data_IF_978413631237
#
_entry.id   IF_978413631237
#
_cell.length_a   1.000
_cell.length_b   1.000
_cell.length_c   1.000
_cell.angle_alpha   90.00
_cell.angle_beta   90.00
_cell.angle_gamma   90.00
#
_symmetry.space_group_name_H-M   'P 1'
#
loop_
_entity.id
_entity.type
_entity.pdbx_description
1 polymer ?
#
# COMPACT_ATOMS: atom_id res chain seq x y z
N UNK A 1 33.78 -29.96 -22.24
CA UNK A 1 34.14 -28.97 -21.78
C UNK A 1 33.43 -27.56 -22.18
N UNK A 2 32.86 -27.52 -22.69
CA UNK A 2 31.79 -26.25 -23.42
C UNK A 2 30.76 -25.93 -23.11
N UNK A 3 30.24 -26.96 -22.83
CA UNK A 3 28.18 -26.82 -21.85
C UNK A 3 28.61 -26.18 -20.67
N UNK A 4 29.67 -26.20 -19.93
CA UNK A 4 29.88 -25.58 -18.44
C UNK A 4 29.66 -24.15 -18.66
N UNK A 5 30.81 -23.69 -19.30
CA UNK A 5 31.07 -22.74 -19.52
C UNK A 5 29.97 -21.49 -20.40
N UNK A 6 29.03 -21.94 -21.12
CA UNK A 6 27.86 -21.21 -21.35
C UNK A 6 26.61 -21.17 -20.13
N UNK A 7 26.73 -21.79 -19.12
CA UNK A 7 25.91 -22.03 -18.24
C UNK A 7 26.25 -20.80 -17.21
N UNK A 8 27.67 -20.59 -17.08
CA UNK A 8 28.14 -19.38 -16.20
C UNK A 8 28.14 -18.07 -16.76
N UNK A 9 28.36 -17.66 -18.28
CA UNK A 9 27.98 -16.57 -18.76
C UNK A 9 26.30 -15.95 -19.03
N UNK A 10 25.57 -17.15 -18.92
CA UNK A 10 24.04 -16.67 -18.70
C UNK A 10 23.46 -16.31 -17.29
N UNK A 11 24.42 -16.87 -16.53
CA UNK A 11 24.11 -16.74 -14.32
C UNK A 11 24.49 -15.19 -14.82
N UNK A 12 25.30 -14.37 -15.54
CA UNK A 12 25.77 -12.65 -14.97
C UNK A 12 24.34 -11.87 -15.55
N UNK A 13 23.55 -12.15 -16.57
CA UNK A 13 22.78 -11.27 -16.97
C UNK A 13 21.27 -11.56 -16.29
N UNK A 14 21.44 -12.26 -15.54
CA UNK A 14 19.85 -12.58 -14.74
C UNK A 14 20.18 -11.69 -13.34
N UNK A 15 19.07 -10.99 -13.26
CA UNK A 15 18.92 -9.93 -11.76
C UNK A 15 18.50 -10.60 -10.78
N UNK A 16 19.22 -10.60 -9.70
CA UNK A 16 18.98 -11.43 -8.40
C UNK A 16 18.07 -10.03 -8.16
N UNK A 17 16.45 -11.10 -8.19
CA UNK A 17 15.36 -10.04 -7.45
C UNK A 17 15.62 -10.48 -6.07
N UNK A 18 16.62 -11.31 -4.87
CA UNK A 18 16.23 -11.19 -3.80
C UNK A 18 17.16 -10.54 -2.97
N UNK A 19 18.45 -9.78 -3.55
CA UNK A 19 19.83 -9.70 -3.15
C UNK A 19 19.76 -8.75 -2.07
N UNK A 20 18.91 -7.77 -2.12
CA UNK A 20 18.97 -6.75 -1.07
C UNK A 20 17.88 -7.14 0.20
N UNK A 21 16.83 -8.16 -0.65
CA UNK A 21 15.84 -8.55 0.59
C UNK A 21 16.24 -9.61 1.46
N UNK A 22 17.54 -10.28 0.92
CA UNK A 22 17.82 -11.21 1.41
C UNK A 22 19.15 -10.72 2.54
N UNK A 23 19.32 -9.83 2.33
CA UNK A 23 20.41 -8.98 3.07
C UNK A 23 19.61 -8.47 4.45
N UNK A 24 18.77 -7.93 3.94
CA UNK A 24 17.48 -7.71 5.09
C UNK A 24 16.83 -8.22 5.94
N UNK A 25 16.71 -9.57 5.06
CA UNK A 25 16.09 -10.81 6.55
C UNK A 25 16.73 -11.41 6.90
N UNK A 26 17.93 -11.40 6.39
CA UNK A 26 19.10 -11.86 7.27
C UNK A 26 19.72 -10.97 8.78
N UNK A 27 19.06 -9.56 8.24
CA UNK A 27 19.61 -8.69 9.14
C UNK A 27 21.26 -8.11 9.08
N UNK A 28 21.24 -7.63 7.94
CA UNK A 28 23.22 -8.02 7.59
C UNK A 28 22.74 -6.37 6.61
N UNK A 29 21.57 -5.89 6.51
CA UNK A 29 21.46 -4.38 5.89
C UNK A 29 21.32 -3.52 7.08
N UNK A 30 22.62 -2.57 7.68
CA UNK A 30 22.28 -1.95 8.09
C UNK A 30 21.54 -0.51 7.80
N UNK A 31 20.47 -0.05 8.96
CA UNK A 31 19.79 0.87 8.56
C UNK A 31 20.41 2.26 8.67
N UNK A 32 20.39 3.14 7.46
CA UNK A 32 21.38 4.10 7.68
C UNK A 32 21.13 5.63 8.83
N UNK A 33 20.24 5.48 9.06
CA UNK A 33 19.74 6.54 10.35
C UNK A 33 20.08 6.01 11.72
N UNK A 34 19.96 4.70 12.01
CA UNK A 34 20.75 4.00 13.03
C UNK A 34 22.18 3.55 13.15
N UNK A 35 22.90 3.03 12.12
CA UNK A 35 23.50 2.06 12.04
C UNK A 35 23.42 0.44 12.43
N UNK A 36 22.01 0.17 13.15
CA UNK A 36 21.89 -1.10 13.18
C UNK A 36 21.35 -1.68 12.23
N UNK A 37 21.71 -2.77 12.47
CA UNK A 37 20.98 -4.25 11.43
C UNK A 37 19.39 -4.00 11.33
N UNK A 38 18.83 -4.13 10.21
CA UNK A 38 17.58 -3.98 9.96
C UNK A 38 16.51 -5.35 10.33
N UNK A 39 16.08 -5.21 10.89
CA UNK A 39 15.26 -6.53 11.41
C UNK A 39 13.68 -6.51 10.77
N UNK A 40 13.13 -7.59 10.10
CA UNK A 40 12.37 -7.84 9.63
C UNK A 40 11.78 -8.99 10.38
N UNK A 41 10.64 -9.54 10.19
CA UNK A 41 9.87 -10.43 11.31
C UNK A 41 9.46 -12.01 9.91
N UNK A 42 10.29 -11.93 8.95
CA UNK A 42 10.14 -12.95 7.97
C UNK A 42 11.17 -14.13 8.34
N UNK A 43 11.14 -15.54 7.89
CA UNK A 43 12.36 -16.66 7.62
C UNK A 43 12.34 -16.46 6.34
N UNK A 44 12.04 -16.44 5.35
CA UNK A 44 12.17 -16.27 3.99
C UNK A 44 10.83 -15.55 2.70
N UNK A 45 11.85 -14.88 2.24
CA UNK A 45 11.13 -14.73 0.86
C UNK A 45 11.97 -15.02 -0.36
N UNK A 46 10.88 -15.25 -1.41
CA UNK A 46 11.35 -15.56 -2.48
C UNK A 46 10.39 -14.98 -3.93
N UNK A 47 11.92 -14.13 -4.48
CA UNK A 47 10.89 -13.68 -5.80
C UNK A 47 12.02 -14.19 -6.99
N UNK A 48 11.25 -15.22 -7.94
CA UNK A 48 11.84 -15.71 -8.89
C UNK A 48 10.97 -15.77 -10.09
N UNK A 49 11.65 -16.14 -11.24
CA UNK A 49 10.85 -15.73 -12.16
C UNK A 49 9.86 -16.66 -12.26
N UNK A 50 9.87 -18.06 -12.22
CA UNK A 50 8.99 -18.78 -11.76
C UNK A 50 9.22 -19.96 -10.15
N UNK A 51 8.43 -20.13 -9.68
CA UNK A 51 8.49 -21.08 -8.39
C UNK A 51 7.63 -22.49 -9.23
N UNK A 52 7.93 -22.77 -10.41
CA UNK A 52 7.34 -24.49 -10.29
C UNK A 52 7.96 -25.02 -10.10
N UNK A 53 7.36 -26.63 -9.85
CA UNK A 53 8.00 -27.80 -8.69
C UNK A 53 8.40 -27.42 -7.68
N UNK A 54 8.34 -26.03 -6.92
CA UNK A 54 9.41 -25.65 -5.85
C UNK A 54 8.40 -25.39 -4.20
N UNK A 55 7.18 -25.59 -4.75
CA UNK A 55 6.80 -25.07 -3.62
C UNK A 55 6.76 -25.75 -2.02
N UNK A 56 6.87 -26.97 -2.39
CA UNK A 56 7.05 -27.78 -1.36
C UNK A 56 8.31 -27.36 -0.60
N UNK A 57 9.51 -27.72 -1.57
CA UNK A 57 10.69 -27.42 -0.95
C UNK A 57 10.99 -25.60 -0.04
N UNK A 58 10.15 -24.96 -0.80
CA UNK A 58 9.71 -23.39 -0.14
C UNK A 58 9.08 -23.28 1.33
N UNK A 59 8.06 -24.02 1.31
CA UNK A 59 6.93 -24.49 2.65
C UNK A 59 7.68 -25.26 3.72
N UNK A 60 8.11 -26.30 3.81
CA UNK A 60 9.01 -27.42 4.60
C UNK A 60 9.69 -26.93 5.41
N UNK A 61 10.20 -25.80 5.39
CA UNK A 61 11.34 -25.15 6.17
C UNK A 61 10.57 -24.32 7.34
N UNK A 62 9.29 -23.77 6.81
CA UNK A 62 8.73 -23.02 7.78
C UNK A 62 7.55 -23.28 8.72
N UNK A 63 7.91 -25.06 8.49
CA UNK A 63 7.26 -25.87 9.71
C UNK A 63 5.36 -25.18 10.00
N UNK A 64 4.74 -25.22 8.58
CA UNK A 64 3.45 -24.53 9.18
C UNK A 64 2.46 -25.22 9.51
N UNK A 65 2.87 -26.98 9.52
CA UNK A 65 2.00 -27.99 10.14
C UNK A 65 1.79 -29.36 9.18
N UNK A 66 1.05 -30.04 9.68
CA UNK A 66 0.90 -31.42 8.60
C UNK A 66 -0.25 -31.56 7.86
N UNK A 67 -1.52 -30.66 8.56
CA UNK A 67 -2.69 -30.56 8.05
C UNK A 67 -2.46 -28.66 7.86
N UNK A 68 -2.34 -28.39 6.86
CA UNK A 68 -2.10 -27.37 5.64
C UNK A 68 -3.61 -26.98 4.89
N UNK A 69 -4.32 -25.44 4.97
CA UNK A 69 -5.11 -25.12 4.67
C UNK A 69 -4.59 -24.48 3.35
N UNK A 70 -4.79 -25.11 1.89
CA UNK A 70 -4.52 -23.67 0.85
C UNK A 70 -5.84 -23.01 0.40
N UNK A 71 -5.40 -21.24 0.73
CA UNK A 71 -6.84 -20.76 0.65
C UNK A 71 -6.50 -19.96 -0.54
N UNK A 72 -7.05 -19.71 -1.39
CA UNK A 72 -6.92 -19.23 -2.80
C UNK A 72 -8.69 -18.82 -3.08
N UNK A 73 -8.71 -17.58 -3.85
CA UNK A 73 -9.89 -17.60 -4.75
C UNK A 73 -10.20 -18.27 -6.05
N UNK A 74 -11.61 -18.18 -6.50
CA UNK A 74 -12.06 -18.58 -7.87
C UNK A 74 -10.84 -18.30 -9.33
N UNK A 75 -10.13 -17.42 -8.70
CA UNK A 75 -9.44 -16.42 -9.71
C UNK A 75 -8.12 -16.98 -9.35
N UNK A 76 -7.46 -17.11 -8.35
CA UNK A 76 -6.21 -17.25 -8.35
C UNK A 76 -5.92 -18.72 -7.70
N UNK A 77 -7.12 -19.59 -7.20
CA UNK A 77 -6.87 -21.19 -7.58
C UNK A 77 -6.38 -21.39 -9.16
N UNK A 78 -7.05 -20.76 -9.80
CA UNK A 78 -7.00 -21.31 -11.36
C UNK A 78 -5.50 -21.25 -11.82
N UNK A 79 -5.07 -19.72 -11.09
CA UNK A 79 -3.51 -18.92 -11.70
C UNK A 79 -2.23 -19.71 -11.10
N UNK A 80 -2.89 -20.24 -9.94
CA UNK A 80 -1.13 -20.55 -8.98
C UNK A 80 -2.13 -21.86 -8.23
N UNK A 81 -3.39 -21.57 -7.16
CA UNK A 81 -3.69 -22.08 -6.04
C UNK A 81 -3.53 -23.50 -6.23
N UNK A 82 -4.07 -23.81 -7.18
CA UNK A 82 -4.07 -25.38 -8.08
C UNK A 82 -2.33 -26.44 -7.96
N UNK A 83 -1.69 -25.67 -8.22
CA UNK A 83 -0.42 -25.96 -8.84
C UNK A 83 0.28 -26.34 -7.15
N UNK A 84 -0.10 -25.19 -6.56
CA UNK A 84 0.66 -24.96 -5.10
C UNK A 84 0.01 -26.31 -3.96
N UNK A 85 -1.35 -26.05 -4.17
CA UNK A 85 -1.95 -27.49 -3.18
C UNK A 85 -1.44 -28.55 -3.53
N UNK A 86 -1.02 -28.82 -4.95
CA UNK A 86 -0.91 -30.10 -5.46
C UNK A 86 0.55 -30.39 -5.19
N UNK A 87 1.79 -29.44 -5.36
CA UNK A 87 2.70 -29.64 -4.78
C UNK A 87 3.05 -29.73 -3.21
N UNK A 88 2.23 -29.74 -2.63
CA UNK A 88 2.45 -29.34 -1.13
C UNK A 88 2.26 -30.63 -0.91
N UNK A 89 1.17 -31.66 -1.45
CA UNK A 89 0.66 -33.16 -0.59
C UNK A 89 1.80 -33.70 0.03
N UNK A 90 3.16 -33.45 -0.97
CA UNK A 90 4.16 -34.41 0.03
C UNK A 90 4.90 -34.36 1.72
N UNK A 91 3.53 -33.31 2.10
CA UNK A 91 4.29 -32.47 3.46
C UNK A 91 3.48 -32.86 4.33
N UNK A 92 2.12 -32.84 4.07
CA UNK A 92 0.88 -33.64 5.09
C UNK A 92 -0.16 -33.62 3.95
N UNK A 93 -1.53 -33.55 4.83
CA UNK A 93 -2.72 -33.20 4.40
C UNK A 93 -3.08 -31.85 4.22
N UNK A 94 -3.57 -31.60 2.74
CA UNK A 94 -3.97 -30.56 2.40
C UNK A 94 -5.69 -30.04 2.03
N UNK A 95 -5.54 -29.27 2.60
CA UNK A 95 -7.39 -29.21 2.20
C UNK A 95 -7.20 -27.77 1.24
N UNK A 96 -8.20 -28.27 -0.04
CA UNK A 96 -7.98 -26.74 -0.58
C UNK A 96 -9.38 -26.12 -0.58
N UNK A 97 -9.14 -25.01 0.18
CA UNK A 97 -9.97 -23.79 0.19
C UNK A 97 -10.79 -22.43 -0.66
N UNK A 98 -10.91 -22.76 -1.78
CA UNK A 98 -11.41 -21.69 -2.64
C UNK A 98 -12.55 -20.61 -1.92
N UNK A 99 -12.20 -19.86 -1.65
CA UNK A 99 -12.88 -18.14 -1.96
C UNK A 99 -13.85 -17.95 -3.15
N UNK A 100 -14.88 -17.02 -3.05
CA UNK A 100 -15.64 -15.93 -4.45
C UNK A 100 -14.13 -15.35 -4.54
N UNK A 101 -14.89 -14.69 -6.19
CA UNK A 101 -13.12 -13.96 -6.45
C UNK A 101 -13.52 -12.06 -6.28
N UNK A 102 -14.82 -11.88 -5.93
CA UNK A 102 -15.34 -10.81 -5.21
C UNK A 102 -14.66 -11.12 -3.41
N UNK A 103 -14.17 -11.71 -3.52
CA UNK A 103 -13.71 -11.51 -1.19
C UNK A 103 -12.87 -10.21 -1.49
N UNK A 104 -13.19 -9.58 -0.16
CA UNK A 104 -13.27 -8.44 0.42
C UNK A 104 -12.21 -8.93 1.98
N UNK A 105 -11.40 -7.90 2.13
CA UNK A 105 -10.71 -8.27 3.67
C UNK A 105 -11.98 -7.58 4.72
N UNK A 106 -12.74 -8.06 5.14
CA UNK A 106 -13.88 -7.17 6.41
C UNK A 106 -13.87 -8.60 7.13
N UNK A 107 -14.46 -8.24 8.01
CA UNK A 107 -14.87 -9.16 9.52
C UNK A 107 -15.83 -10.48 9.50
N UNK A 108 -16.59 -10.90 8.30
CA UNK A 108 -17.47 -11.51 7.78
C UNK A 108 -16.76 -12.58 7.05
N UNK A 109 -15.65 -12.27 6.24
CA UNK A 109 -14.54 -12.77 4.99
C UNK A 109 -13.76 -13.46 5.96
N UNK A 110 -13.05 -12.74 7.12
CA UNK A 110 -12.11 -13.35 8.77
C UNK A 110 -13.31 -14.48 9.04
N UNK A 111 -14.15 -14.04 9.37
CA UNK A 111 -14.38 -15.40 10.44
C UNK A 111 -14.89 -16.53 9.43
N UNK A 112 -15.18 -16.29 8.00
CA UNK A 112 -15.14 -17.49 6.98
C UNK A 112 -13.91 -17.90 7.20
N UNK A 113 -12.90 -17.22 6.49
CA UNK A 113 -11.44 -18.32 6.65
C UNK A 113 -11.56 -18.65 7.88
N UNK A 114 -11.44 -18.45 9.12
CA UNK A 114 -11.71 -18.83 10.26
C UNK A 114 -12.25 -20.39 10.65
N UNK A 115 -13.57 -19.76 9.94
CA UNK A 115 -14.25 -21.56 9.94
C UNK A 115 -13.89 -22.67 9.18
N UNK A 116 -13.58 -21.96 7.90
CA UNK A 116 -13.20 -23.19 6.82
C UNK A 116 -12.06 -23.59 7.01
N UNK A 117 -11.26 -23.06 7.63
CA UNK A 117 -9.84 -23.88 8.35
C UNK A 117 -9.18 -23.88 9.48
N UNK A 118 -10.08 -24.08 10.42
CA UNK A 118 -10.22 -24.66 11.99
C UNK A 118 -9.52 -25.45 12.27
N UNK A 119 -9.61 -26.67 11.28
CA UNK A 119 -9.24 -28.01 11.49
C UNK A 119 -7.67 -28.07 10.82
N UNK A 120 -7.06 -27.09 10.30
CA UNK A 120 -5.74 -26.90 9.87
C UNK A 120 -4.96 -26.88 10.68
N UNK A 121 -3.73 -26.70 10.72
CA UNK A 121 -2.65 -26.48 11.90
C UNK A 121 -2.23 -24.90 10.93
N UNK A 122 -2.01 -24.44 10.06
CA UNK A 122 -1.84 -23.04 9.69
C UNK A 122 -2.72 -23.18 8.06
N UNK A 123 -2.13 -22.20 7.61
CA UNK A 123 -2.80 -21.83 6.56
C UNK A 123 -1.72 -21.29 5.49
N UNK A 124 -1.45 -21.99 4.01
CA UNK A 124 -0.73 -20.89 2.97
C UNK A 124 -2.14 -20.42 1.67
N UNK A 125 -1.47 -19.12 2.03
CA UNK A 125 -2.74 -18.37 1.01
C UNK A 125 -1.94 -18.02 -0.27
N UNK A 126 -2.62 -17.96 -1.46
CA UNK A 126 -2.06 -17.92 -3.01
C UNK A 126 -2.94 -17.31 -3.20
N UNK A 127 -3.04 -16.03 -3.54
CA UNK A 127 -3.50 -15.11 -3.94
C UNK A 127 -2.76 -13.34 -3.28
N UNK A 128 -3.55 -11.98 -3.72
CA UNK A 128 -3.38 -10.80 -3.58
C UNK A 128 -3.56 -10.25 -2.23
N UNK A 129 -3.99 -8.63 -2.76
CA UNK A 129 -4.07 -8.23 -1.12
C UNK A 129 -4.94 -8.59 -0.31
N UNK A 130 -6.50 -8.86 -0.64
CA UNK A 130 -7.77 -8.69 -0.17
C UNK A 130 -7.82 -10.32 0.71
N UNK A 131 -7.71 -11.02 -0.13
CA UNK A 131 -7.55 -12.46 0.24
C UNK A 131 -5.84 -12.81 1.53
N UNK A 132 -4.66 -12.42 0.96
CA UNK A 132 -3.50 -12.53 2.00
C UNK A 132 -3.75 -11.62 3.41
N UNK A 133 -4.61 -10.35 3.40
CA UNK A 133 -4.90 -9.92 4.24
C UNK A 133 -6.04 -10.69 5.09
N UNK A 134 -6.56 -10.96 4.89
CA UNK A 134 -7.62 -11.74 5.18
C UNK A 134 -7.53 -13.51 5.92
N UNK A 135 -6.57 -14.08 5.25
CA UNK A 135 -6.07 -14.94 6.10
C UNK A 135 -4.77 -14.60 6.70
N UNK A 136 -3.62 -13.53 6.69
CA UNK A 136 -3.62 -12.94 8.29
C UNK A 136 -4.01 -12.47 8.73
N UNK A 137 -4.91 -11.83 8.89
CA UNK A 137 -5.65 -11.75 10.53
C UNK A 137 -6.56 -12.74 10.75
N UNK A 138 -7.02 -13.90 10.35
CA UNK A 138 -7.34 -14.96 10.49
C UNK A 138 -6.29 -15.60 10.74
N UNK A 139 -5.92 -15.88 11.00
CA UNK A 139 -4.52 -16.77 11.53
C UNK A 139 -3.56 -15.53 12.92
N UNK A 140 -3.67 -14.76 12.86
CA UNK A 140 -3.63 -13.82 13.81
C UNK A 140 -4.50 -13.99 15.11
N UNK A 141 -5.55 -13.86 15.16
CA UNK A 141 -6.71 -13.74 15.69
C UNK A 141 -6.56 -15.72 15.96
N UNK A 142 -6.09 -16.77 15.99
CA UNK A 142 -6.37 -17.62 15.74
C UNK A 142 -4.85 -18.05 16.48
N UNK A 143 -3.86 -17.45 16.21
CA UNK A 143 -2.38 -17.79 16.60
C UNK A 143 -1.88 -18.87 15.85
N UNK A 144 -2.65 -18.87 14.77
CA UNK A 144 -1.26 -20.00 13.67
C UNK A 144 -0.67 -19.25 13.03
N UNK A 145 0.26 -20.59 12.11
CA UNK A 145 1.11 -19.93 11.15
C UNK A 145 0.74 -19.49 10.05
N UNK A 146 1.22 -19.03 9.10
CA UNK A 146 0.70 -18.58 7.46
C UNK A 146 2.07 -18.13 7.06
N UNK A 147 1.96 -18.85 5.40
CA UNK A 147 2.90 -18.28 4.66
C UNK A 147 1.84 -17.80 2.87
N UNK A 148 2.74 -17.00 2.10
CA UNK A 148 1.62 -16.42 1.17
C UNK A 148 2.60 -16.55 0.42
N UNK A 149 1.92 -17.18 -1.36
CA UNK A 149 1.83 -16.76 -2.73
C UNK A 149 1.64 -15.60 -2.91
N UNK A 150 1.99 -14.74 -3.56
CA UNK A 150 1.51 -13.82 -4.30
C UNK A 150 1.24 -13.82 -5.79
N UNK A 151 0.31 -13.91 -6.24
CA UNK A 151 -0.67 -13.90 -7.55
C UNK A 151 -0.21 -12.71 -8.49
N UNK A 152 -0.37 -11.08 -7.68
CA UNK A 152 -0.44 -9.88 -8.78
C UNK A 152 0.23 -8.95 -7.62
N UNK A 153 0.53 -7.84 -8.51
CA UNK A 153 1.83 -6.87 -7.83
C UNK A 153 0.49 -5.67 -7.69
N UNK A 154 0.04 -5.74 -6.60
CA UNK A 154 -1.25 -4.93 -6.42
C UNK A 154 -1.20 -4.19 -5.31
N UNK A 155 -0.54 -4.63 -4.20
CA UNK A 155 -0.05 -3.25 -3.14
C UNK A 155 1.16 -4.09 -1.97
N UNK A 156 1.68 -3.61 -1.29
CA UNK A 156 2.93 -3.54 -0.38
C UNK A 156 2.33 -5.08 1.06
N UNK A 157 1.07 -4.38 1.03
CA UNK A 157 0.77 -5.72 2.52
C UNK A 157 1.33 -7.15 2.42
N UNK A 158 1.71 -8.06 1.09
CA UNK A 158 2.10 -9.39 1.88
C UNK A 158 3.28 -8.78 2.64
N UNK A 159 4.05 -8.15 2.81
CA UNK A 159 5.27 -7.88 3.76
C UNK A 159 4.85 -6.80 4.90
N UNK A 160 3.75 -6.19 5.06
CA UNK A 160 3.34 -5.77 6.25
C UNK A 160 2.52 -6.56 7.71
N UNK A 161 3.17 -5.82 8.83
CA UNK A 161 2.68 -6.69 9.83
C UNK A 161 1.60 -6.57 10.05
N UNK A 162 0.71 -5.38 9.44
CA UNK A 162 -0.95 -4.95 9.25
C UNK A 162 -1.48 -5.45 8.87
N UNK A 163 -3.10 -5.59 8.85
CA UNK A 163 -4.23 -5.97 7.59
C UNK A 163 -4.81 -4.90 7.48
N UNK A 164 -5.62 -4.71 6.47
CA UNK A 164 -6.11 -3.73 6.20
C UNK A 164 -7.76 -4.77 6.07
N UNK A 165 -8.56 -3.83 7.19
CA UNK A 165 -9.56 -4.74 7.32
C UNK A 165 -11.07 -3.95 7.68
N UNK A 166 -12.16 -4.28 6.81
CA UNK A 166 -13.38 -3.04 6.79
C UNK A 166 -14.47 -4.02 7.88
N UNK A 167 -14.51 -3.23 9.48
CA UNK A 167 -15.35 -3.60 10.05
C UNK A 167 -16.58 -3.91 9.84
N UNK A 168 -17.46 -4.41 10.51
CA UNK A 168 -18.74 -4.59 10.64
C UNK A 168 -19.67 -3.26 10.40
N UNK A 169 -19.45 -2.20 10.80
CA UNK A 169 -19.68 -0.89 11.14
C UNK A 169 -19.60 -0.34 9.98
N UNK A 170 -18.71 -0.84 8.75
CA UNK A 170 -18.13 -0.56 7.27
C UNK A 170 -17.02 0.60 7.81
N UNK A 171 -16.33 1.03 8.86
CA UNK A 171 -15.56 1.21 8.74
C UNK A 171 -13.64 0.87 8.83
N UNK A 172 -12.93 1.06 7.63
CA UNK A 172 -11.70 0.93 6.77
C UNK A 172 -10.90 1.17 7.79
N UNK A 173 -10.32 0.02 8.42
CA UNK A 173 -9.05 0.48 9.61
C UNK A 173 -7.57 -0.42 9.13
N UNK A 174 -6.89 -0.18 9.62
CA UNK A 174 -4.89 -1.19 9.34
C UNK A 174 -5.41 -1.40 10.86
N UNK A 175 -5.16 -2.68 11.24
CA UNK A 175 -5.27 -3.19 12.66
C UNK A 175 -4.04 -4.31 12.81
N UNK A 176 -3.61 -3.98 13.28
CA UNK A 176 -2.34 -4.91 14.27
C UNK A 176 -2.12 -6.30 13.70
N UNK A 177 -1.68 -7.24 13.20
CA UNK A 177 -1.65 -8.38 12.25
C UNK A 177 -0.15 -9.16 12.34
N UNK A 178 0.15 -10.13 12.10
CA UNK A 178 1.45 -10.91 11.78
C UNK A 178 2.14 -10.94 10.87
N UNK A 179 3.28 -10.97 10.36
CA UNK A 179 3.40 -10.82 9.30
C UNK A 179 3.09 -12.83 8.35
N UNK A 180 3.53 -13.12 7.52
CA UNK A 180 3.55 -14.35 7.16
C UNK A 180 5.07 -15.63 7.14
N UNK A 181 5.52 -16.22 7.56
CA UNK A 181 6.95 -16.95 7.86
C UNK A 181 7.33 -16.78 7.18
N UNK A 182 6.77 -17.00 5.66
CA UNK A 182 7.32 -16.87 3.80
C UNK A 182 6.42 -16.30 3.16
N UNK A 183 7.09 -15.50 2.31
CA UNK A 183 6.51 -15.27 0.85
C UNK A 183 7.06 -15.42 -0.25
N UNK A 184 6.76 -15.73 -1.07
CA UNK A 184 6.83 -16.31 -2.56
C UNK A 184 6.20 -15.81 -3.90
N UNK A 185 6.60 -15.54 -4.82
CA UNK A 185 6.61 -14.86 -5.76
C UNK A 185 6.89 -15.41 -7.09
N UNK A 186 6.30 -15.61 -8.07
CA UNK A 186 6.30 -16.03 -9.24
C UNK A 186 6.14 -14.89 -10.20
N UNK A 187 7.24 -14.76 -10.57
CA UNK A 187 7.06 -13.47 -11.39
C UNK A 187 6.26 -13.44 -12.86
N UNK A 188 6.00 -14.18 -13.42
CA UNK A 188 5.12 -14.98 -14.63
C UNK A 188 3.87 -14.74 -13.73
N UNK A 189 3.09 -15.90 -13.31
CA UNK A 189 2.01 -15.40 -12.50
C UNK A 189 1.27 -14.12 -12.37
N UNK A 190 2.47 -13.46 -11.89
CA UNK A 190 2.06 -11.88 -11.37
C UNK A 190 2.15 -10.95 -12.68
N UNK A 191 3.22 -11.54 -13.75
CA UNK A 191 2.92 -10.85 -15.06
C UNK A 191 1.37 -10.75 -15.93
N UNK A 192 1.25 -12.49 -15.77
CA UNK A 192 0.06 -12.83 -16.37
C UNK A 192 -1.37 -12.58 -16.14
N UNK A 193 -1.30 -12.13 -14.54
CA UNK A 193 -2.03 -11.64 -13.97
C UNK A 193 -2.39 -10.07 -14.90
N UNK A 194 -4.26 -9.88 -14.87
CA UNK A 194 -4.91 -8.79 -15.69
C UNK A 194 -4.25 -7.41 -15.48
N UNK A 195 -3.38 -6.85 -16.09
CA UNK A 195 -2.95 -5.46 -16.65
C UNK A 195 -3.24 -4.40 -15.52
N UNK A 196 -4.94 -4.56 -15.00
CA UNK A 196 -5.25 -3.52 -14.13
C UNK A 196 -4.63 -3.13 -12.50
N UNK A 197 -4.19 -4.92 -12.48
CA UNK A 197 -3.81 -5.39 -11.01
C UNK A 197 -2.01 -4.61 -10.94
N UNK A 198 -1.40 -4.72 -11.83
CA UNK A 198 0.19 -4.44 -11.87
C UNK A 198 -0.14 -2.77 -12.39
N UNK A 199 -1.17 -2.53 -13.08
CA UNK A 199 -1.46 -0.73 -12.69
C UNK A 199 -2.12 -0.40 -11.14
N UNK A 200 -2.72 -0.66 -10.63
CA UNK A 200 -2.67 -0.62 -9.19
C UNK A 200 -1.52 -0.59 -8.65
N UNK A 201 -0.86 -1.66 -8.53
CA UNK A 201 0.36 -1.91 -7.43
C UNK A 201 1.19 -0.69 -7.83
N UNK A 202 1.48 0.09 -9.24
CA UNK A 202 1.83 0.96 -9.91
C UNK A 202 1.56 2.38 -8.77
N UNK A 203 0.13 2.17 -9.22
CA UNK A 203 -0.05 3.58 -7.80
C UNK A 203 0.02 3.28 -7.02
N UNK A 204 -0.26 2.44 -6.41
CA UNK A 204 -0.21 2.33 -5.06
C UNK A 204 1.42 2.36 -4.52
N UNK A 205 2.32 2.56 -5.35
CA UNK A 205 3.83 2.69 -5.63
C UNK A 205 4.24 4.11 -5.27
N UNK A 206 3.66 4.71 -6.27
CA UNK A 206 3.63 6.23 -6.98
C UNK A 206 3.42 7.18 -5.80
N UNK A 207 2.78 6.71 -4.76
CA UNK A 207 1.89 7.47 -3.53
C UNK A 207 3.75 8.39 -2.56
N UNK A 208 4.54 7.39 -3.24
CA UNK A 208 5.50 7.93 -2.19
C UNK A 208 6.11 9.25 -2.23
N UNK A 209 6.01 9.86 -3.01
CA UNK A 209 6.83 11.57 -3.16
C UNK A 209 6.00 12.35 -2.47
N UNK A 210 4.74 11.98 -2.47
CA UNK A 210 3.28 12.98 -1.80
C UNK A 210 3.35 12.75 -0.79
N UNK A 211 3.38 11.41 0.12
CA UNK A 211 3.45 10.50 1.35
C UNK A 211 4.22 11.15 2.04
N UNK A 212 5.96 11.41 1.12
CA UNK A 212 6.97 12.05 2.07
C UNK A 212 7.03 13.07 2.13
N UNK A 213 6.36 14.42 1.25
CA UNK A 213 5.90 15.45 1.44
C UNK A 213 5.30 16.09 2.47
N UNK A 214 3.75 15.09 2.86
CA UNK A 214 3.23 15.40 3.79
C UNK A 214 3.82 14.65 5.53
N UNK A 215 4.23 13.51 5.72
CA UNK A 215 4.91 13.11 6.65
C UNK A 215 6.01 13.86 7.13
N UNK A 216 7.30 14.44 6.35
CA UNK A 216 7.93 15.78 6.67
C UNK A 216 7.80 17.10 6.83
N UNK A 217 6.60 17.25 6.45
CA UNK A 217 5.95 18.73 6.52
C UNK A 217 5.39 18.22 8.46
N UNK A 218 4.56 17.41 8.52
CA UNK A 218 4.25 17.07 9.67
C UNK A 218 4.93 16.87 10.78
N UNK A 219 6.54 15.97 10.55
CA UNK A 219 7.54 15.98 11.12
C UNK A 219 7.57 17.59 11.74
N UNK A 220 8.49 18.67 10.99
CA UNK A 220 9.03 19.91 10.93
C UNK A 220 8.09 20.91 11.90
N UNK A 221 6.53 20.64 11.20
CA UNK A 221 5.54 21.25 11.69
C UNK A 221 5.08 21.02 13.49
N UNK A 222 5.14 20.13 13.26
CA UNK A 222 4.73 18.99 14.79
C UNK A 222 5.60 18.31 15.72
N UNK A 223 6.65 18.00 15.21
CA UNK A 223 7.44 16.74 16.28
C UNK A 223 7.01 15.83 16.01
N UNK A 224 6.31 14.97 15.48
CA UNK A 224 6.03 13.78 14.73
C UNK A 224 7.06 12.74 14.37
N UNK A 225 6.67 11.63 14.75
CA UNK A 225 8.07 10.82 14.11
C UNK A 225 8.40 10.51 12.54
N UNK A 226 9.19 10.64 12.32
CA UNK A 226 9.92 10.48 10.59
C UNK A 226 11.11 9.59 10.82
N UNK A 227 10.88 9.20 9.67
CA UNK A 227 12.37 7.91 9.21
C UNK A 227 12.76 7.94 7.83
N UNK A 228 13.75 8.02 7.58
CA UNK A 228 13.92 8.05 6.25
C UNK A 228 14.28 6.47 5.76
N UNK A 229 14.71 6.05 6.86
CA UNK A 229 14.96 4.70 6.38
C UNK A 229 14.18 3.67 5.52
N UNK A 230 12.84 3.76 5.14
CA UNK A 230 11.84 3.11 4.37
C UNK A 230 12.20 3.63 2.65
N UNK A 231 12.81 5.11 2.50
CA UNK A 231 13.12 5.55 1.00
C UNK A 231 14.57 5.01 0.39
N UNK A 232 14.95 4.97 1.60
CA UNK A 232 17.02 4.52 1.47
C UNK A 232 16.72 3.00 0.93
N UNK A 233 15.91 1.96 1.76
CA UNK A 233 15.73 0.58 1.49
C UNK A 233 15.40 1.10 -0.11
N UNK A 234 14.27 1.76 -0.85
CA UNK A 234 13.76 1.56 -1.90
C UNK A 234 14.17 2.71 -3.11
N UNK A 235 15.48 3.06 -2.55
CA UNK A 235 16.61 4.24 -3.51
C UNK A 235 16.61 3.76 -4.74
N UNK A 236 17.18 2.50 -4.95
CA UNK A 236 17.88 1.87 -6.23
C UNK A 236 17.05 1.27 -6.90
N UNK A 237 15.40 0.66 -6.74
CA UNK A 237 14.48 0.12 -7.30
C UNK A 237 13.86 0.69 -7.95
N UNK A 238 12.99 2.43 -6.89
CA UNK A 238 12.14 2.68 -7.53
C UNK A 238 12.48 3.74 -8.75
N UNK A 239 13.70 3.98 -8.96
CA UNK A 239 13.71 4.13 -10.88
C UNK A 239 13.52 3.71 -11.65
N UNK A 240 14.23 2.03 -11.47
CA UNK A 240 14.23 0.92 -12.17
C UNK A 240 12.44 0.66 -12.79
N UNK A 241 11.80 0.35 -11.30
CA UNK A 241 10.01 0.64 -11.75
C UNK A 241 9.28 1.82 -12.30
N UNK A 242 9.59 2.98 -11.86
CA UNK A 242 9.45 4.06 -13.03
C UNK A 242 9.42 4.05 -14.48
N UNK A 243 11.08 3.50 -14.78
CA UNK A 243 11.72 3.52 -16.04
C UNK A 243 11.05 2.33 -16.75
N UNK A 244 10.21 1.51 -16.46
CA UNK A 244 9.74 0.24 -16.88
C UNK A 244 8.25 -0.09 -16.66
N UNK A 245 7.63 1.30 -16.33
CA UNK A 245 6.24 1.35 -15.96
C UNK A 245 5.41 1.02 -17.09
N UNK A 246 6.27 1.14 -18.72
CA UNK A 246 4.99 0.98 -20.13
C UNK A 246 5.51 -0.39 -20.39
N UNK A 247 6.10 -1.45 -19.69
CA UNK A 247 6.28 -2.41 -19.88
C UNK A 247 5.58 -3.07 -19.13
N UNK A 248 4.64 -2.95 -17.96
CA UNK A 248 3.87 -3.43 -17.53
C UNK A 248 2.29 -3.82 -17.69
N UNK A 249 2.31 -3.36 -18.77
CA UNK A 249 1.03 -3.24 -20.15
C UNK A 249 1.05 -4.55 -21.15
N UNK A 250 2.56 -4.77 -21.45
CA UNK A 250 3.26 -5.87 -22.16
C UNK A 250 3.67 -7.50 -21.59
N UNK A 251 3.07 -7.41 -20.09
CA UNK A 251 3.60 -8.49 -19.04
C UNK A 251 4.29 -8.92 -18.73
N UNK A 252 5.35 -8.23 -19.54
CA UNK A 252 6.84 -7.93 -19.27
C UNK A 252 7.16 -8.43 -17.81
N UNK A 253 8.12 -9.74 -17.29
CA UNK A 253 8.27 -10.81 -16.31
C UNK A 253 9.58 -9.65 -15.30
N UNK A 254 10.05 -8.99 -16.05
CA UNK A 254 11.12 -7.80 -15.40
C UNK A 254 10.67 -6.28 -14.85
N UNK A 255 9.88 -5.92 -15.87
CA UNK A 255 8.82 -4.83 -15.39
C UNK A 255 8.13 -5.20 -13.88
N UNK A 256 7.15 -6.30 -13.96
CA UNK A 256 6.54 -6.96 -12.62
C UNK A 256 7.92 -6.99 -11.35
N UNK A 257 8.99 -7.76 -12.01
CA UNK A 257 9.81 -8.02 -11.07
C UNK A 257 10.42 -6.71 -9.99
N UNK A 258 10.74 -5.36 -10.77
CA UNK A 258 10.45 -4.63 -10.48
C UNK A 258 9.77 -3.81 -9.47
N UNK A 259 8.74 -3.58 -9.96
CA UNK A 259 7.74 -3.36 -9.17
C UNK A 259 7.04 -4.12 -7.66
N UNK A 260 7.76 -5.32 -7.67
CA UNK A 260 7.16 -6.08 -6.72
C UNK A 260 8.48 -6.18 -5.31
N UNK A 261 10.00 -5.90 -6.34
CA UNK A 261 10.43 -5.47 -5.39
C UNK A 261 10.04 -4.36 -4.80
N UNK A 262 9.79 -3.05 -4.99
CA UNK A 262 9.40 -1.74 -4.49
C UNK A 262 8.21 -1.84 -3.68
N UNK A 263 7.11 -3.24 -4.10
CA UNK A 263 6.02 -3.31 -2.51
C UNK A 263 6.41 -3.95 -1.77
N UNK A 264 7.76 -4.76 -2.32
CA UNK A 264 7.58 -5.43 -0.74
C UNK A 264 9.11 -4.56 -0.09
N UNK A 265 9.85 -4.22 0.07
CA UNK A 265 10.94 -3.16 0.31
C UNK A 265 9.69 -2.06 0.98
N UNK A 266 8.72 -1.45 0.60
CA UNK A 266 7.92 -0.44 1.45
C UNK A 266 7.13 -1.27 2.51
N UNK A 267 6.48 -2.68 2.41
CA UNK A 267 6.16 -3.60 3.12
C UNK A 267 6.89 -3.66 4.80
N UNK A 268 8.26 -4.14 3.81
CA UNK A 268 9.27 -3.79 4.85
C UNK A 268 9.17 -2.09 6.12
N UNK A 269 9.33 -1.15 5.47
CA UNK A 269 9.34 0.07 5.97
C UNK A 269 8.30 -0.20 6.92
N UNK A 270 7.11 -0.59 6.90
CA UNK A 270 6.05 -0.70 7.69
C UNK A 270 6.65 -1.78 9.21
N UNK A 271 7.42 -2.58 9.03
CA UNK A 271 7.80 -3.12 9.85
C UNK A 271 9.23 -2.56 11.05
N UNK A 272 9.55 -1.97 9.85
CA UNK A 272 10.89 -0.99 10.62
C UNK A 272 10.12 0.22 11.32
N UNK A 273 9.17 0.98 11.22
CA UNK A 273 8.89 1.96 11.40
C UNK A 273 7.52 1.75 12.32
N UNK A 274 6.90 0.77 12.67
CA UNK A 274 5.47 0.38 13.13
C UNK A 274 4.84 1.45 12.39
N UNK A 275 4.78 1.77 11.62
CA UNK A 275 4.09 3.26 11.00
C UNK A 275 3.74 3.17 9.35
N UNK A 276 3.00 3.13 8.44
CA UNK A 276 2.98 3.69 6.92
C UNK A 276 3.21 4.19 6.47
N UNK A 277 3.69 5.32 7.14
CA UNK A 277 3.26 7.15 6.82
C UNK A 277 4.43 7.26 5.88
N UNK A 278 5.28 6.16 5.26
CA UNK A 278 6.35 6.76 3.93
C UNK A 278 5.44 6.00 2.55
N UNK A 279 4.39 5.67 3.05
CA UNK A 279 3.40 4.80 1.78
C UNK A 279 2.12 5.18 1.95
N UNK A 280 1.55 6.44 2.70
CA UNK A 280 0.50 6.16 3.21
C UNK A 280 -0.25 7.44 4.04
N UNK A 281 -0.48 8.51 3.52
CA UNK A 281 -0.86 9.72 3.77
C UNK A 281 -2.46 10.37 3.30
N UNK A 282 -2.30 11.50 3.21
CA UNK A 282 -3.51 11.99 2.09
C UNK A 282 -4.10 11.21 1.34
N UNK A 283 -3.53 10.88 -0.12
CA UNK A 283 -3.87 9.99 -0.99
C UNK A 283 -4.38 8.76 -0.29
N UNK A 284 -4.07 8.22 0.68
CA UNK A 284 -4.71 6.87 0.91
C UNK A 284 -5.95 7.57 1.93
N UNK A 285 -5.86 8.48 2.51
CA UNK A 285 -7.12 8.75 3.09
C UNK A 285 -8.31 9.25 2.24
N UNK A 286 -8.02 9.36 0.80
CA UNK A 286 -8.56 9.53 -0.39
C UNK A 286 -9.53 7.83 -0.91
N UNK A 287 -8.62 7.00 -1.03
CA UNK A 287 -8.69 5.62 -1.43
C UNK A 287 -10.02 5.41 -0.31
N UNK A 288 -9.38 5.43 1.19
CA UNK A 288 -10.26 4.70 2.11
C UNK A 288 -11.25 5.72 2.02
N UNK A 289 -11.81 6.91 2.12
CA UNK A 289 -13.05 7.49 2.17
C UNK A 289 -13.75 6.86 1.50
N UNK A 290 -13.48 6.69 -0.67
CA UNK A 290 -14.15 6.28 -1.51
C UNK A 290 -14.68 5.03 -0.86
N UNK A 291 -13.31 3.85 -0.74
CA UNK A 291 -14.18 2.35 -0.51
C UNK A 291 -14.75 2.39 0.92
N UNK A 292 -15.66 3.31 2.00
CA UNK A 292 -16.03 3.65 2.91
C UNK A 292 -17.69 4.01 2.33
N UNK A 293 -16.92 5.22 1.20
CA UNK A 293 -18.37 5.93 1.39
C UNK A 293 -19.75 6.36 0.14
N UNK A 294 -18.23 5.61 -1.06
CA UNK A 294 -19.02 5.67 -2.37
C UNK A 294 -20.08 4.77 -2.19
N UNK A 295 -20.40 3.86 -1.69
CA UNK A 295 -21.82 2.90 -1.61
C UNK A 295 -22.08 2.19 -2.94
N UNK A 296 -22.73 2.81 -3.71
CA UNK A 296 -23.59 2.02 -5.15
C UNK A 296 -22.83 2.54 -6.27
N UNK A 297 -22.25 3.85 -5.92
CA UNK A 297 -21.47 4.66 -6.65
C UNK A 297 -20.00 3.99 -6.89
N UNK A 298 -19.38 2.95 -6.32
CA UNK A 298 -17.98 2.76 -6.15
C UNK A 298 -17.85 1.73 -7.05
N UNK A 299 -17.06 2.18 -8.39
CA UNK A 299 -16.72 1.27 -9.21
C UNK A 299 -15.60 0.18 -9.88
N UNK A 300 -15.83 -0.15 -8.08
CA UNK A 300 -15.17 -2.11 -8.49
C UNK A 300 -13.87 -2.06 -9.01
N UNK A 301 -13.11 -0.55 -8.65
CA UNK A 301 -11.69 -0.34 -8.84
C UNK A 301 -10.89 -0.64 -7.55
N UNK A 302 -9.98 -1.23 -7.72
CA UNK A 302 -8.84 -1.85 -6.85
C UNK A 302 -8.12 -0.75 -6.03
N UNK A 303 -8.10 -0.52 -4.75
CA UNK A 303 -7.20 0.20 -3.59
C UNK A 303 -6.13 1.28 -4.45
N UNK A 304 -4.95 0.71 -4.81
CA UNK A 304 -4.01 0.90 -5.80
C UNK A 304 -4.26 2.05 -6.53
N UNK A 305 -5.33 1.58 -7.60
CA UNK A 305 -5.81 2.62 -9.39
C UNK A 305 -6.42 3.95 -8.19
N UNK A 306 -7.28 3.97 -7.06
CA UNK A 306 -7.65 5.31 -6.53
C UNK A 306 -6.69 5.68 -5.95
N UNK A 307 -5.30 5.31 -5.35
CA UNK A 307 -4.31 5.60 -4.53
C UNK A 307 -3.61 6.64 -5.65
N UNK A 308 -3.20 6.20 -7.49
CA UNK A 308 -2.49 6.33 -8.08
C UNK A 308 -3.35 7.85 -8.79
N UNK A 309 -4.44 7.45 -8.76
CA UNK A 309 -4.89 8.94 -8.98
C UNK A 309 -5.25 10.27 -8.04
N UNK A 310 -5.46 9.53 -6.64
CA UNK A 310 -5.35 10.72 -5.89
C UNK A 310 -3.95 11.44 -5.42
N UNK A 311 -2.71 10.12 -5.96
CA UNK A 311 -1.51 11.00 -5.84
C UNK A 311 -0.95 12.02 -6.61
N UNK A 312 -1.78 11.80 -7.71
CA UNK A 312 -0.97 12.63 -8.97
C UNK A 312 -2.19 14.06 -8.36
N UNK A 313 -3.60 13.88 -8.19
CA UNK A 313 -4.04 15.06 -7.49
C UNK A 313 -3.47 15.85 -6.29
N UNK A 314 -2.78 15.26 -5.48
CA UNK A 314 -1.72 16.02 -4.22
C UNK A 314 -1.06 16.34 -4.45
N UNK A 315 -0.11 15.46 -5.55
CA UNK A 315 1.05 16.01 -6.39
C UNK A 315 0.47 17.29 -7.10
N UNK A 316 -0.14 17.77 -7.57
CA UNK A 316 -0.78 19.27 -8.26
C UNK A 316 -0.68 20.30 -6.77
N UNK A 317 -1.79 19.77 -6.25
CA UNK A 317 -1.97 20.19 -5.24
C UNK A 317 -0.62 20.77 -4.13
N UNK A 318 0.36 20.11 -3.99
CA UNK A 318 1.23 20.49 -3.12
C UNK A 318 2.17 21.19 -3.72
N UNK A 319 2.59 20.52 -5.27
CA UNK A 319 3.00 21.56 -6.07
C UNK A 319 2.72 23.27 -6.16
N UNK A 320 1.69 23.06 -6.17
CA UNK A 320 0.78 24.74 -6.67
C UNK A 320 0.94 25.24 -5.38
N UNK A 321 0.97 24.90 -3.72
CA UNK A 321 1.23 25.12 -2.27
C UNK A 321 2.65 25.81 -2.44
N UNK A 322 3.33 25.03 -2.69
CA UNK A 322 4.92 24.82 -2.73
C UNK A 322 5.69 26.03 -3.86
N UNK A 323 4.83 26.33 -4.72
CA UNK A 323 5.33 27.49 -5.79
C UNK A 323 5.16 28.83 -4.70
N UNK A 324 4.17 28.98 -3.54
CA UNK A 324 3.69 30.41 -3.23
C UNK A 324 4.98 30.95 -2.68
N UNK A 325 5.32 32.40 -2.43
CA UNK A 325 6.28 32.86 -2.25
C UNK A 325 6.10 32.78 -0.60
N UNK A 326 5.21 33.24 -0.48
CA UNK A 326 4.62 33.11 0.93
C UNK A 326 3.62 31.99 1.56
N UNK A 327 3.90 31.33 2.65
CA UNK A 327 2.73 30.15 3.04
C UNK A 327 1.55 30.64 3.28
N UNK A 328 0.48 29.49 2.90
CA UNK A 328 -0.84 30.11 2.93
C UNK A 328 -0.83 29.79 4.57
N UNK A 329 -2.06 30.85 5.11
CA UNK A 329 -2.61 31.37 6.60
C UNK A 329 -4.00 30.33 6.42
N UNK A 330 -3.99 29.53 7.34
CA UNK A 330 -5.20 28.79 7.88
C UNK A 330 -5.75 29.49 9.01
N UNK A 331 -7.06 29.16 9.31
CA UNK A 331 -7.98 29.15 10.33
C UNK A 331 -8.38 28.54 10.95
N UNK A 332 -8.91 28.70 11.98
CA UNK A 332 -9.83 27.49 13.42
C UNK A 332 -10.08 26.34 12.03
N UNK A 333 -10.23 25.27 12.54
CA UNK A 333 -10.64 24.68 11.73
C UNK A 333 -12.29 23.66 12.13
N UNK A 334 -12.72 24.32 10.84
CA UNK A 334 -14.43 23.80 11.08
C UNK A 334 -14.95 22.55 11.60
N UNK A 335 -15.10 22.01 12.98
CA UNK A 335 -15.26 20.63 13.30
C UNK A 335 -16.69 21.09 14.15
N UNK A 336 -17.62 20.11 13.56
CA UNK A 336 -19.28 19.88 14.61
C UNK A 336 -19.22 18.54 14.44
N UNK A 337 -19.00 17.87 15.49
CA UNK A 337 -19.49 16.65 15.83
C UNK A 337 -21.09 16.19 14.97
N UNK A 338 -22.15 16.70 14.86
CA UNK A 338 -23.49 16.50 14.37
C UNK A 338 -22.96 16.44 12.61
N UNK A 339 -22.69 17.56 12.22
CA UNK A 339 -22.15 17.64 10.50
C UNK A 339 -21.21 16.42 10.27
N UNK A 340 -20.67 15.70 11.26
CA UNK A 340 -20.10 14.22 10.79
C UNK A 340 -20.83 13.33 11.00
N UNK A 341 -21.76 13.10 11.94
CA UNK A 341 -22.81 12.39 11.93
C UNK A 341 -24.03 12.68 10.49
N UNK A 342 -24.40 13.70 10.66
CA UNK A 342 -24.97 13.77 9.50
C UNK A 342 -24.62 13.43 8.28
N UNK A 343 -22.83 13.35 7.93
CA UNK A 343 -22.58 12.95 6.56
C UNK A 343 -22.39 11.44 6.49
N UNK A 344 -22.00 10.78 7.77
CA UNK A 344 -21.52 9.26 7.60
C UNK A 344 -22.22 8.60 8.37
N UNK A 345 -23.21 9.03 9.50
CA UNK A 345 -23.87 8.21 10.27
C UNK A 345 -23.28 8.85 11.41
N UNK A 346 -23.83 8.07 12.52
CA UNK A 346 -23.82 8.06 13.84
C UNK A 346 -22.25 7.34 14.30
N UNK A 347 -22.50 6.21 14.14
CA UNK A 347 -20.93 5.07 14.35
C UNK A 347 -19.81 5.70 13.98
N UNK A 348 -20.15 5.61 12.51
CA UNK A 348 -18.71 6.02 11.62
C UNK A 348 -18.35 7.58 11.44
N UNK A 349 -19.64 8.23 11.68
CA UNK A 349 -19.19 10.03 12.05
C UNK A 349 -18.41 10.12 13.11
N UNK A 350 -19.17 9.42 14.56
CA UNK A 350 -18.52 10.05 15.75
C UNK A 350 -16.72 9.87 15.73
N UNK A 351 -16.34 8.48 15.22
CA UNK A 351 -15.15 8.30 14.77
C UNK A 351 -14.03 8.69 13.79
N UNK A 352 -15.23 9.49 12.78
CA UNK A 352 -14.68 10.19 12.03
C UNK A 352 -14.38 11.27 12.73
N UNK A 353 -15.46 11.92 13.87
CA UNK A 353 -15.22 13.70 14.42
C UNK A 353 -13.52 13.18 15.29
N UNK A 354 -13.81 12.04 15.97
CA UNK A 354 -12.59 11.95 16.97
C UNK A 354 -11.33 11.78 16.21
N UNK A 355 -11.16 11.66 15.09
CA UNK A 355 -10.28 11.51 14.04
C UNK A 355 -9.33 12.80 13.69
N UNK A 356 -10.50 13.07 12.72
CA UNK A 356 -10.14 15.12 12.33
C UNK A 356 -10.15 15.99 13.92
N UNK A 357 -10.62 15.97 15.16
CA UNK A 357 -10.56 16.83 16.04
C UNK A 357 -9.08 16.53 17.00
N UNK A 358 -8.56 15.58 16.63
CA UNK A 358 -7.08 15.29 16.83
C UNK A 358 -5.95 16.42 16.26
N UNK A 359 -6.10 17.08 14.89
CA UNK A 359 -5.64 17.65 14.00
C UNK A 359 -6.39 19.13 13.94
N UNK A 360 -7.13 19.37 14.64
CA UNK A 360 -8.05 20.46 14.17
C UNK A 360 -7.73 21.52 15.42
N UNK A 361 -7.39 22.47 14.88
CA UNK A 361 -6.88 23.68 15.63
C UNK A 361 -8.20 24.87 15.86
N UNK A 362 -8.12 25.18 17.09
CA UNK A 362 -9.06 26.42 18.08
C UNK A 362 -8.08 27.39 17.03
N UNK A 363 -9.01 28.99 17.03
CA UNK A 363 -8.28 30.21 16.97
C UNK A 363 -6.80 30.82 17.22
N UNK A 364 -6.78 30.36 18.45
CA UNK A 364 -4.98 30.38 19.21
C UNK A 364 -4.74 29.60 18.60
N UNK A 365 -4.44 28.44 18.16
CA UNK A 365 -3.60 27.25 17.36
C UNK A 365 -3.41 27.65 16.47
N UNK A 366 -4.34 28.07 15.43
CA UNK A 366 -3.76 28.60 14.41
C UNK A 366 -3.03 29.37 13.76
N UNK A 367 -3.61 30.74 14.76
CA UNK A 367 -2.69 31.61 14.62
C UNK A 367 -0.62 30.72 15.53
N UNK A 368 -0.92 30.63 16.08
CA UNK A 368 0.72 30.36 16.87
C UNK A 368 1.03 28.72 15.16
N UNK A 369 0.20 28.48 14.51
CA UNK A 369 0.79 27.12 13.78
C UNK A 369 1.11 28.59 12.31
N UNK A 370 -0.01 29.37 12.02
CA UNK A 370 0.47 30.17 10.69
C UNK A 370 2.39 31.17 11.46
N UNK A 371 2.35 31.63 12.85
CA UNK A 371 3.92 32.19 13.00
C UNK A 371 4.47 30.95 12.59
N UNK A 372 4.65 29.95 13.06
CA UNK A 372 5.66 29.16 12.92
C UNK A 372 5.87 28.65 11.66
N UNK A 373 4.58 28.33 11.00
CA UNK A 373 4.81 28.07 9.29
C UNK A 373 5.29 29.29 8.64
N UNK A 374 5.11 30.37 8.97
CA UNK A 374 6.10 31.65 8.35
C UNK A 374 7.31 31.86 8.84
N UNK A 375 7.79 31.44 9.74
CA UNK A 375 9.46 30.87 10.18
C UNK A 375 10.38 30.06 9.72
N UNK A 376 9.45 28.96 9.20
CA UNK A 376 10.38 27.91 8.44
C UNK A 376 9.36 27.80 7.08
N UNK A 377 8.88 28.38 6.56
CA UNK A 377 8.58 28.53 5.50
C UNK A 377 9.72 28.30 4.42
N UNK A 378 10.65 29.49 4.01
CA UNK A 378 11.59 29.17 2.81
C UNK A 378 12.55 27.89 3.28
N UNK A 379 13.00 27.30 4.64
CA UNK A 379 13.59 26.47 4.65
C UNK A 379 12.63 24.98 4.39
N UNK A 380 11.58 24.77 5.28
CA UNK A 380 10.77 23.52 4.76
C UNK A 380 10.04 23.69 3.29
N UNK A 381 9.77 25.30 2.56
CA UNK A 381 9.91 24.77 1.54
C UNK A 381 10.70 24.30 0.17
N UNK A 382 11.99 24.26 0.79
CA UNK A 382 13.43 23.95 -0.14
C UNK A 382 13.72 22.63 0.25
N UNK A 383 13.01 21.90 1.41
CA UNK A 383 13.20 20.48 1.98
C UNK A 383 12.09 19.81 1.25
N UNK A 384 11.14 20.21 0.89
CA UNK A 384 9.63 19.53 0.68
C UNK A 384 10.05 19.76 -1.31
N UNK A 385 10.36 20.66 -1.84
CA UNK A 385 10.60 20.61 -2.92
C UNK A 385 11.32 19.36 -3.45
N UNK A 386 12.31 19.44 -2.85
CA UNK A 386 13.70 18.00 -2.99
C UNK A 386 12.50 16.77 -2.86
N UNK A 387 11.57 16.51 -2.96
CA UNK A 387 10.95 15.22 -2.62
C UNK A 387 9.88 15.08 -4.12
N UNK A 388 9.39 16.18 -4.79
CA UNK A 388 8.44 16.35 -5.56
C UNK A 388 8.83 15.75 -6.65
N UNK A 389 8.03 15.17 -6.89
CA UNK A 389 7.91 14.03 -8.23
C UNK A 389 6.87 15.35 -9.49
N UNK A 390 7.67 15.40 -10.27
CA UNK A 390 6.83 16.09 -11.31
C UNK A 390 5.04 15.80 -11.76
N UNK A 391 4.16 16.17 -11.81
CA UNK A 391 2.95 15.28 -11.96
C UNK A 391 2.58 14.95 -12.91
N UNK A 392 3.30 15.95 -14.30
CA UNK A 392 3.22 15.23 -15.65
C UNK A 392 4.08 14.00 -16.29
N UNK A 393 4.93 14.25 -15.03
CA UNK A 393 6.11 13.15 -14.92
C UNK A 393 5.13 11.68 -14.66
N UNK A 394 4.30 11.90 -13.42
CA UNK A 394 3.75 10.91 -12.42
C UNK A 394 2.24 10.22 -13.31
N UNK A 395 1.91 11.15 -14.21
CA UNK A 395 0.91 11.14 -14.89
C UNK A 395 1.05 10.31 -16.15
N UNK A 396 1.76 10.53 -16.75
CA UNK A 396 2.56 9.80 -18.10
C UNK A 396 3.04 7.99 -17.55
N UNK A 397 4.05 8.45 -16.47
CA UNK A 397 3.80 7.13 -15.76
C UNK A 397 2.49 6.04 -15.61
N UNK A 398 1.96 6.57 -14.96
CA UNK A 398 0.04 5.99 -14.68
C UNK A 398 0.12 5.93 -15.77
N UNK A 399 -0.37 6.51 -16.69
CA UNK A 399 -1.05 5.86 -18.08
C UNK A 399 -0.16 5.11 -18.88
N UNK A 400 1.29 4.77 -18.99
CA UNK A 400 1.98 3.93 -19.58
C UNK A 400 2.10 2.29 -19.23
N UNK A 401 1.67 2.34 -17.98
CA UNK A 401 1.12 1.25 -16.98
C UNK A 401 -0.05 0.89 -17.44
N UNK A 402 -0.99 2.02 -18.18
CA UNK A 402 -2.77 1.76 -18.55
C UNK A 402 -3.16 1.91 -16.98
N UNK A 403 -3.01 2.41 -16.02
CA UNK A 403 -3.62 3.50 -14.84
C UNK A 403 -4.20 4.50 -15.30
N UNK A 404 -5.20 4.56 -14.48
CA UNK A 404 -5.93 6.16 -14.98
C UNK A 404 -5.17 6.78 -13.93
N UNK A 405 -5.57 8.52 -14.81
CA UNK A 405 -5.14 9.24 -14.42
C UNK A 405 -6.19 10.70 -14.01
N UNK A 406 -7.16 10.18 -13.82
CA UNK A 406 -8.55 10.98 -13.78
C UNK A 406 -9.46 10.09 -12.80
N UNK A 407 -10.14 10.97 -12.12
CA UNK A 407 -11.73 10.00 -11.58
C UNK A 407 -12.65 9.54 -12.50
N UNK A 408 -13.18 10.14 -13.49
CA UNK A 408 -13.59 9.71 -14.60
C UNK A 408 -12.89 8.53 -15.12
N UNK A 409 -11.82 7.75 -15.39
CA UNK A 409 -10.84 7.27 -15.99
C UNK A 409 -11.12 5.86 -14.52
N UNK A 410 -11.21 6.53 -13.81
CA UNK A 410 -11.66 5.17 -12.99
C UNK A 410 -13.11 4.70 -12.82
N UNK A 411 -14.09 5.57 -13.85
CA UNK A 411 -15.55 5.39 -13.05
C UNK A 411 -15.83 5.95 -12.05
N UNK A 412 -15.77 6.85 -11.28
CA UNK A 412 -15.98 7.80 -10.31
C UNK A 412 -16.91 8.84 -10.91
N UNK A 413 -18.21 9.77 -10.34
CA UNK A 413 -18.59 10.73 -10.63
C UNK A 413 -17.70 11.70 -9.86
N UNK A 414 -17.79 12.97 -11.14
CA UNK A 414 -16.88 13.96 -10.45
C UNK A 414 -17.25 14.93 -9.30
N UNK A 415 -18.57 14.60 -8.71
CA UNK A 415 -19.31 14.73 -7.64
C UNK A 415 -18.84 14.49 -6.22
N UNK A 416 -18.53 12.68 -6.45
CA UNK A 416 -18.30 11.98 -5.55
C UNK A 416 -16.39 12.20 -5.96
N UNK A 417 -16.22 12.32 -6.03
CA UNK A 417 -13.83 12.58 -6.27
C UNK A 417 -14.18 14.05 -5.37
N UNK A 418 -14.58 15.05 -6.07
CA UNK A 418 -14.19 16.16 -5.17
C UNK A 418 -15.12 16.02 -3.52
N UNK A 419 -15.96 15.14 -3.03
CA UNK A 419 -16.32 14.82 -1.80
C UNK A 419 -15.10 14.08 -0.87
N UNK A 420 -14.58 13.11 -2.00
CA UNK A 420 -13.47 12.39 -1.14
C UNK A 420 -12.36 13.19 -1.42
N UNK A 421 -11.98 13.95 -1.97
CA UNK A 421 -10.98 14.52 -1.96
C UNK A 421 -11.19 16.24 -0.93
N UNK A 422 -12.48 16.43 -0.28
CA UNK A 422 -12.43 17.07 0.37
C UNK A 422 -12.15 16.78 1.73
N UNK A 423 -13.25 15.26 1.94
CA UNK A 423 -13.44 14.69 3.31
C UNK A 423 -12.57 14.15 3.66
N UNK A 424 -11.42 13.23 2.91
CA UNK A 424 -10.83 12.40 3.20
C UNK A 424 -9.86 12.62 4.79
N UNK A 425 -9.59 13.89 4.85
CA UNK A 425 -9.19 14.59 6.41
C UNK A 425 -9.79 13.61 7.35
N UNK A 426 -11.20 13.33 7.18
CA UNK A 426 -11.80 13.27 8.34
C UNK A 426 -11.63 12.01 8.69
N UNK A 427 -11.06 11.08 8.01
CA UNK A 427 -11.00 9.39 8.44
C UNK A 427 -9.90 9.08 9.11
N UNK A 428 -8.63 9.61 9.08
CA UNK A 428 -7.33 9.61 9.75
C UNK A 428 -7.07 10.71 10.84
N UNK A 429 -6.26 10.68 11.31
CA UNK A 429 -5.79 11.80 12.51
C UNK A 429 -4.29 12.12 11.74
N UNK A 430 -3.98 11.94 10.54
CA UNK A 430 -2.63 12.22 9.81
C UNK A 430 -2.72 13.53 9.72
N UNK A 431 -2.32 14.59 9.65
CA UNK A 431 -1.97 15.93 8.94
C UNK A 431 -1.59 15.52 7.50
N UNK A 432 -2.06 16.28 7.03
CA UNK A 432 -1.50 16.65 5.31
C UNK A 432 -1.85 17.60 4.85
N UNK A 433 -1.54 18.01 3.09
CA UNK A 433 -1.25 19.02 2.58
C UNK A 433 -3.13 19.16 2.27
N UNK A 434 -4.16 18.12 2.78
CA UNK A 434 -5.27 18.30 2.34
C UNK A 434 -5.72 19.24 3.79
N UNK A 435 -5.39 19.26 4.92
CA UNK A 435 -5.64 19.63 6.13
C UNK A 435 -5.37 21.66 5.92
N UNK A 436 -4.36 21.45 5.33
CA UNK A 436 -3.62 22.90 5.35
C UNK A 436 -3.80 23.29 4.08
N UNK A 437 -4.61 22.86 2.98
CA UNK A 437 -5.56 23.36 1.88
C UNK A 437 -6.76 23.99 2.35
N UNK A 438 -7.31 22.93 3.12
CA UNK A 438 -8.89 23.41 3.39
C UNK A 438 -9.17 23.96 4.93
N UNK A 439 -7.96 24.08 5.52
CA UNK A 439 -7.71 25.03 6.50
C UNK A 439 -7.50 26.50 6.33
N UNK A 440 -6.83 26.78 5.11
CA UNK A 440 -6.32 27.79 4.33
C UNK A 440 -7.41 28.12 3.47
N UNK A 441 -8.32 27.45 3.35
CA UNK A 441 -9.95 27.79 2.28
C UNK A 441 -8.98 27.68 0.70
N UNK A 442 -8.05 26.85 0.29
CA UNK A 442 -7.79 26.75 -1.46
C UNK A 442 -8.05 25.47 -1.45
N UNK A 443 -8.95 24.47 -0.99
CA UNK A 443 -9.27 23.03 -1.39
C UNK A 443 -10.37 23.42 -2.64
N UNK A 444 -11.45 23.94 -2.00
CA UNK A 444 -12.54 24.06 -3.31
C UNK A 444 -12.01 24.81 -4.37
N UNK A 445 -10.94 25.67 -4.02
CA UNK A 445 -10.65 26.81 -5.34
C UNK A 445 -10.49 25.37 -6.77
N UNK A 446 -9.40 24.60 -5.87
CA UNK A 446 -8.51 23.78 -6.35
C UNK A 446 -9.15 22.69 -7.29
N UNK A 447 -10.09 22.28 -6.60
CA UNK A 447 -10.92 20.94 -6.74
C UNK A 447 -12.22 21.60 -7.60
N UNK A 448 -12.83 22.75 -8.28
CA UNK A 448 -13.19 23.38 -9.17
C UNK A 448 -12.35 23.04 -10.58
N UNK A 449 -10.92 23.04 -10.35
CA UNK A 449 -10.33 23.30 -11.48
C UNK A 449 -9.32 22.05 -11.73
N UNK A 450 -9.09 21.30 -10.82
CA UNK A 450 -8.36 20.22 -10.99
C UNK A 450 -8.90 19.48 -11.85
N UNK A 451 -8.18 18.65 -12.93
CA UNK A 451 -8.58 17.88 -13.89
C UNK A 451 -9.39 15.98 -13.63
N UNK A 452 -10.69 16.53 -14.00
CA UNK A 452 -11.32 15.37 -13.55
C UNK A 452 -11.05 13.90 -14.47
#
# INVERSE_FOLDING_TARGET
MECAAASHFWRHLMTDWNALIRDVVKGDWPDPETGKPANVPFETIRIEETLEGGAADLVAPLRIGKRIAVVSDVNTHEALGRRVAKELRGLGSIDEVVMPGDTHCDEPTVARVQELTRHADGIVVVGSGSLSDSCKFATFKDGRKYACFGTANTMNGYAASTASVTLNNGYKTSLPAHAPRGIFIDLKVCADAPTRLSAAGLGDSLCRPTAQIDWWASHRLFGTFYSATPYALMAEDEPKMIATAGDLAKHDVAANGHLQRVLMLCGFGVCFTGVSHHGSMGEHQVSHWIDMFAGKDHPGTKHGQQVGVASLAIARLQNEILRMDKPPKIRATHIVEAEFIGRYGKAIGSMCYGEAKKKAFDAPGAAAFNDKLAGLWPELRQELQSFVMDPAKMAATLKAAGGATTATELGLPVSLWRQSMKYARDVRNRWSFLDLADDAGLLDEFLARDPQ
#
